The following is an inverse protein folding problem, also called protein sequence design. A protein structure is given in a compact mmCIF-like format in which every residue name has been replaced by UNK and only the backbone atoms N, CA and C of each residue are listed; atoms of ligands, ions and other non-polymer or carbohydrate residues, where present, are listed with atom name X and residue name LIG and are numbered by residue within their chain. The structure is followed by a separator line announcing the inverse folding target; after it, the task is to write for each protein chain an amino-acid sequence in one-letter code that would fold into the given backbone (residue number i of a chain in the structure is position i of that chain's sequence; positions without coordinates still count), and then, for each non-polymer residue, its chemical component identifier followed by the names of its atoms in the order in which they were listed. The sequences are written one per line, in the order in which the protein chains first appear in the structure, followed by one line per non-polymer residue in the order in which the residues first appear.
data_IF_412904440597
#
_entry.id   IF_412904440597
#
_cell.length_a   1.000
_cell.length_b   1.000
_cell.length_c   1.000
_cell.angle_alpha   90.00
_cell.angle_beta   90.00
_cell.angle_gamma   90.00
#
_symmetry.space_group_name_H-M   'P 1'
#
loop_
_entity.id
_entity.type
_entity.pdbx_description
1 polymer ?
#
# COMPACT_ATOMS: atom_id res chain seq x y z
N UNK A 1 -17.56 -4.45 8.31
CA UNK A 1 -16.43 -4.45 8.54
C UNK A 1 -15.64 -4.50 9.67
N UNK A 2 -14.37 -4.72 10.29
CA UNK A 2 -13.77 -4.81 11.22
C UNK A 2 -12.88 -3.33 11.02
N UNK A 3 -12.72 -2.66 11.88
CA UNK A 3 -11.64 -1.36 12.02
C UNK A 3 -10.03 -1.98 11.82
N UNK A 4 -9.54 -1.17 10.89
CA UNK A 4 -7.98 -1.38 10.69
C UNK A 4 -7.19 -1.43 11.83
N UNK A 5 -6.29 -2.60 11.64
CA UNK A 5 -5.03 -2.44 12.55
C UNK A 5 -4.11 -1.56 12.32
N UNK A 6 -3.72 -0.54 11.71
CA UNK A 6 -3.43 0.35 11.66
C UNK A 6 -4.16 1.63 10.56
N UNK A 7 -4.04 2.89 10.64
CA UNK A 7 -4.27 3.60 9.94
C UNK A 7 -3.90 5.01 9.84
N UNK A 8 -3.39 5.91 8.76
CA UNK A 8 -2.90 7.16 9.24
C UNK A 8 -3.34 8.22 8.18
N UNK A 9 -3.65 9.30 8.30
CA UNK A 9 -4.35 9.91 6.95
C UNK A 9 -3.84 11.12 6.90
N UNK A 10 -3.67 12.35 6.30
CA UNK A 10 -2.94 13.77 5.74
C UNK A 10 -4.16 14.17 4.53
N UNK A 11 -3.28 15.44 4.58
CA UNK A 11 -4.29 16.32 3.91
C UNK A 11 -3.46 16.67 2.68
N UNK A 12 -3.66 16.43 1.45
CA UNK A 12 -2.85 16.59 -0.16
C UNK A 12 -3.80 17.40 -0.46
N UNK A 13 -2.92 18.93 -1.21
CA UNK A 13 -2.76 19.73 -1.53
C UNK A 13 -2.69 19.66 -3.30
N UNK A 14 -3.82 18.50 -3.83
CA UNK A 14 -4.15 18.10 -5.01
C UNK A 14 -4.97 17.32 -5.03
N UNK A 15 -5.91 17.50 -6.79
CA UNK A 15 -6.88 16.88 -7.08
C UNK A 15 -7.00 15.41 -6.66
N UNK A 16 -7.89 14.48 -6.22
CA UNK A 16 -8.23 13.09 -5.88
C UNK A 16 -7.91 12.37 -6.91
N UNK A 17 -8.55 12.99 -8.48
CA UNK A 17 -7.69 12.22 -9.62
C UNK A 17 -6.27 12.24 -9.90
N UNK A 18 -5.90 12.97 -9.10
CA UNK A 18 -3.83 13.08 -9.69
C UNK A 18 -3.40 12.51 -8.37
N UNK A 19 -3.80 12.22 -7.67
CA UNK A 19 -3.31 11.40 -6.07
C UNK A 19 -3.94 9.75 -6.62
N UNK A 20 -5.06 9.47 -6.71
CA UNK A 20 -5.65 7.76 -7.20
C UNK A 20 -4.59 7.91 -8.62
N UNK A 21 -3.74 8.77 -9.40
CA UNK A 21 -3.18 8.05 -10.67
C UNK A 21 -1.98 8.00 -10.30
N UNK A 22 -1.67 8.01 -9.30
CA UNK A 22 -0.23 8.06 -8.52
C UNK A 22 -0.17 7.12 -7.97
N UNK A 23 -1.25 6.74 -6.66
CA UNK A 23 -1.39 5.43 -5.85
C UNK A 23 -1.46 4.18 -6.93
N UNK A 24 -2.08 4.51 -7.85
CA UNK A 24 -2.26 3.14 -8.95
C UNK A 24 -1.47 2.79 -10.16
N UNK A 25 -0.67 3.58 -10.26
CA UNK A 25 0.93 3.54 -10.73
C UNK A 25 2.16 2.51 -10.70
N UNK A 26 1.43 1.27 -10.72
CA UNK A 26 2.53 0.70 -9.69
C UNK A 26 3.96 0.46 -10.23
N UNK A 27 4.14 0.64 -11.05
CA UNK A 27 5.75 0.32 -11.80
C UNK A 27 6.46 1.74 -11.09
N UNK A 28 5.68 2.77 -10.42
CA UNK A 28 6.24 3.74 -9.68
C UNK A 28 6.40 4.05 -8.59
N UNK A 29 5.53 2.93 -7.99
CA UNK A 29 5.68 2.72 -6.46
C UNK A 29 6.70 3.04 -5.87
N UNK A 30 7.80 2.50 -6.05
CA UNK A 30 9.00 2.76 -5.35
C UNK A 30 9.87 4.48 -5.09
N UNK A 31 9.03 5.14 -5.67
CA UNK A 31 9.12 6.93 -5.36
C UNK A 31 8.37 7.20 -4.07
N UNK A 32 7.64 6.49 -3.80
CA UNK A 32 6.84 6.86 -2.53
C UNK A 32 6.66 6.14 -1.46
N UNK A 33 6.42 4.64 -1.73
CA UNK A 33 6.48 3.56 -0.64
C UNK A 33 7.94 3.30 -0.14
N UNK A 34 8.35 3.56 0.94
CA UNK A 34 9.39 3.02 1.78
C UNK A 34 10.21 2.11 1.28
N UNK A 35 9.03 1.00 1.65
CA UNK A 35 9.72 -0.63 1.80
C UNK A 35 9.72 -1.23 0.02
N UNK A 36 8.79 -0.48 -0.82
CA UNK A 36 9.07 -1.03 -1.93
C UNK A 36 10.21 -0.78 -2.55
N UNK A 37 10.98 -1.79 -3.28
CA UNK A 37 12.33 -1.29 -4.26
C UNK A 37 11.50 -1.42 -5.98
N UNK A 38 10.48 -1.87 -6.00
CA UNK A 38 10.18 -1.95 -7.32
C UNK A 38 8.86 -2.86 -6.93
N UNK A 39 7.96 -2.31 -8.05
CA UNK A 39 6.93 -3.43 -8.17
C UNK A 39 6.18 -3.44 -9.90
N UNK A 40 5.60 -4.79 -10.13
CA UNK A 40 5.09 -5.19 -11.23
C UNK A 40 3.96 -5.48 -11.59
N UNK A 41 3.49 -5.22 -12.43
CA UNK A 41 1.78 -6.20 -13.10
C UNK A 41 2.68 -7.23 -13.08
N UNK A 42 1.50 -8.41 -12.71
CA UNK A 42 1.58 -9.64 -13.01
C UNK A 42 0.62 -10.76 -13.78
N UNK A 43 0.72 -11.23 -15.16
CA UNK A 43 -0.64 -11.68 -16.10
C UNK A 43 -0.44 -10.48 -17.22
N UNK A 44 -1.99 -10.56 -17.64
CA UNK A 44 -2.32 -9.59 -18.42
C UNK A 44 -3.17 -8.54 -18.84
N UNK A 45 -3.42 -8.32 -17.50
CA UNK A 45 -4.00 -7.50 -16.77
C UNK A 45 -3.22 -6.39 -16.13
N UNK A 46 -2.60 -5.15 -16.50
CA UNK A 46 -2.06 -3.90 -16.39
C UNK A 46 -1.83 -2.67 -16.12
N UNK A 47 -3.44 -2.93 -15.20
CA UNK A 47 -3.93 -2.01 -14.79
C UNK A 47 -4.86 -1.74 -13.57
N UNK A 48 -4.98 -1.22 -12.91
CA UNK A 48 -5.75 -0.54 -11.63
C UNK A 48 -7.31 -1.45 -11.72
N UNK A 49 -7.55 -2.66 -11.27
CA UNK A 49 -9.14 -2.92 -11.28
C UNK A 49 -9.11 -4.55 -10.32
N UNK A 50 -10.22 -4.91 -10.04
CA UNK A 50 -10.67 -6.01 -8.91
C UNK A 50 -10.24 -6.76 -10.12
N UNK A 51 -9.07 -7.95 -9.29
CA UNK A 51 -8.80 -8.92 -9.70
C UNK A 51 -7.23 -8.76 -10.44
N UNK A 52 -6.77 -7.81 -10.60
CA UNK A 52 -5.42 -7.61 -11.74
C UNK A 52 -4.27 -7.52 -10.40
N UNK A 53 -3.50 -8.06 -10.37
CA UNK A 53 -2.10 -8.51 -9.20
C UNK A 53 -0.85 -8.09 -9.84
N UNK A 54 0.18 -7.64 -9.06
CA UNK A 54 0.78 -7.34 -9.14
C UNK A 54 1.86 -7.86 -8.00
N UNK A 55 3.13 -8.08 -8.24
CA UNK A 55 4.25 -8.22 -7.81
C UNK A 55 5.14 -7.05 -6.46
N UNK A 56 5.08 -6.83 -5.80
CA UNK A 56 6.03 -6.32 -5.22
C UNK A 56 7.42 -6.85 -4.59
N UNK A 57 8.70 -6.16 -4.56
CA UNK A 57 9.79 -6.35 -4.04
C UNK A 57 10.23 -5.83 -2.97
N UNK A 58 10.52 -6.13 -2.01
CA UNK A 58 10.34 -5.24 -0.69
C UNK A 58 12.16 -5.28 0.07
N UNK A 59 12.17 -4.55 0.80
CA UNK A 59 13.41 -4.62 1.65
C UNK A 59 13.27 -4.16 3.08
N UNK A 60 13.74 -4.19 4.20
CA UNK A 60 14.28 -3.57 5.09
C UNK A 60 15.51 -3.44 5.47
N UNK A 61 16.64 -2.72 5.94
CA UNK A 61 18.00 -3.07 5.59
C UNK A 61 18.20 -4.16 4.54
N UNK A 62 19.03 -5.12 5.70
CA UNK A 62 19.44 -6.26 4.86
C UNK A 62 18.30 -7.29 4.16
N UNK A 63 17.10 -7.12 4.52
CA UNK A 63 16.60 -8.46 4.33
C UNK A 63 15.58 -7.77 3.00
N UNK A 64 15.02 -8.81 2.70
CA UNK A 64 14.62 -8.54 0.87
C UNK A 64 13.32 -9.77 1.13
N UNK A 65 12.01 -9.63 0.67
CA UNK A 65 10.98 -9.79 0.25
C UNK A 65 10.54 -9.62 -0.57
N UNK A 66 9.41 -10.57 -1.33
CA UNK A 66 8.57 -10.19 -2.50
C UNK A 66 7.02 -10.76 -2.13
N UNK A 67 5.72 -10.08 -2.81
CA UNK A 67 4.82 -11.01 -2.48
C UNK A 67 3.95 -10.33 -3.54
N UNK A 68 2.88 -11.52 -3.51
CA UNK A 68 2.13 -11.49 -4.86
C UNK A 68 0.47 -10.44 -4.23
N UNK A 69 0.10 -9.23 -4.75
CA UNK A 69 -0.86 -8.75 -4.51
C UNK A 69 -1.87 -8.80 -5.46
N UNK A 70 -2.96 -8.64 -5.01
CA UNK A 70 -4.12 -8.53 -5.84
C UNK A 70 -5.48 -7.55 -5.36
N UNK A 71 -5.43 -6.47 -6.19
CA UNK A 71 -6.35 -5.35 -6.03
C UNK A 71 -8.14 -5.69 -6.07
N UNK A 72 -8.24 -5.58 -4.64
CA UNK A 72 -9.31 -5.93 -4.26
C UNK A 72 -10.83 -4.61 -4.75
N UNK A 73 -10.39 -3.35 -4.98
CA UNK A 73 -11.09 -2.32 -4.66
C UNK A 73 -10.17 -1.16 -5.91
N UNK A 74 -10.80 -0.97 -6.55
CA UNK A 74 -10.65 0.51 -7.34
C UNK A 74 -11.37 1.09 -8.41
N UNK A 75 -11.75 2.41 -7.41
CA UNK A 75 -12.48 2.96 -7.80
C UNK A 75 -12.06 4.43 -7.80
N UNK A 76 -12.15 5.04 -9.29
CA UNK A 76 -11.11 6.16 -9.40
C UNK A 76 -11.71 7.20 -8.72
N UNK A 77 -10.37 8.01 -8.19
CA UNK A 77 -10.55 9.47 -7.69
C UNK A 77 -11.27 8.69 -6.31
N UNK A 78 -11.32 7.70 -5.73
CA UNK A 78 -11.54 7.54 -4.41
C UNK A 78 -11.35 6.38 -3.39
N UNK A 79 -11.08 5.37 -4.11
CA UNK A 79 -11.03 4.07 -3.53
C UNK A 79 -9.68 3.03 -4.28
N UNK A 80 -8.69 2.50 -4.03
CA UNK A 80 -7.45 1.97 -4.23
C UNK A 80 -7.45 0.77 -3.46
N UNK A 81 -7.41 -0.51 -3.09
CA UNK A 81 -6.86 -1.41 -2.70
C UNK A 81 -6.92 -2.57 -2.44
N UNK A 82 -5.58 -3.48 -1.95
CA UNK A 82 -5.65 -4.73 -2.49
C UNK A 82 -4.92 -5.62 -1.42
N UNK A 83 -5.07 -6.79 -1.64
CA UNK A 83 -4.47 -8.14 -0.73
C UNK A 83 -3.16 -8.75 -0.94
N UNK A 84 -2.52 -8.38 0.37
CA UNK A 84 -1.36 -8.62 -0.19
C UNK A 84 -0.63 -10.57 0.64
N UNK A 85 -0.24 -11.32 -0.04
CA UNK A 85 0.53 -12.38 0.20
C UNK A 85 1.74 -12.71 -0.16
N UNK A 86 2.24 -13.38 0.53
CA UNK A 86 3.91 -14.03 0.94
C UNK A 86 3.47 -15.40 -0.04
N UNK A 87 4.69 -16.00 -0.74
CA UNK A 87 4.81 -16.96 -1.55
C UNK A 87 3.41 -17.15 -2.03
N UNK A 88 2.75 -15.93 -2.69
CA UNK A 88 1.44 -16.55 -3.18
C UNK A 88 0.39 -16.86 -2.75
N UNK A 89 0.20 -17.83 -1.69
CA UNK A 89 -0.54 -18.66 -0.75
C UNK A 89 -1.33 -18.05 0.49
N UNK A 90 0.30 -17.46 0.96
CA UNK A 90 0.31 -17.04 2.90
C UNK A 90 -0.44 -15.21 2.65
N UNK A 91 -1.68 -15.79 3.46
CA UNK A 91 -2.25 -13.90 4.07
C UNK A 91 -1.51 -12.91 4.78
N UNK A 92 -1.36 -12.18 4.28
CA UNK A 92 -0.03 -11.25 4.78
C UNK A 92 -1.26 -9.59 5.36
N UNK A 93 -1.37 -9.06 4.72
CA UNK A 93 -2.55 -7.73 4.64
C UNK A 93 -3.37 -7.37 3.84
N UNK A 94 -4.05 -6.86 4.01
CA UNK A 94 -5.19 -5.70 3.10
C UNK A 94 -4.49 -4.58 3.16
N UNK A 95 -4.46 -3.74 2.37
CA UNK A 95 -4.40 -2.31 2.24
C UNK A 95 -5.06 -1.27 1.50
N UNK A 96 -5.51 -0.30 2.03
CA UNK A 96 -6.33 0.50 1.42
C UNK A 96 -5.89 1.93 1.24
N UNK A 97 -6.04 2.62 0.21
CA UNK A 97 -5.95 4.06 0.09
C UNK A 97 -7.41 4.37 -0.09
N UNK A 98 -7.90 5.18 0.94
CA UNK A 98 -9.22 6.29 0.72
C UNK A 98 -8.87 7.49 0.32
N UNK A 99 -9.47 8.50 -0.90
CA UNK A 99 -9.63 9.18 -1.07
C UNK A 99 -10.57 10.23 -1.04
N UNK A 100 -11.05 11.61 -0.46
CA UNK A 100 -12.39 12.31 0.05
C UNK A 100 -12.04 13.94 -0.69
N UNK A 101 -12.54 14.04 -1.40
CA UNK A 101 -12.28 15.84 -2.11
C UNK A 101 -12.32 16.76 -0.49
N UNK A 102 -11.61 17.31 -0.79
CA UNK A 102 -11.72 18.61 0.02
C UNK A 102 -11.83 19.96 -0.38
N UNK A 103 -12.10 21.14 -0.47
CA UNK A 103 -11.69 22.56 -1.31
C UNK A 103 -10.39 23.03 -1.71
N UNK A 104 -9.31 22.65 -0.88
CA UNK A 104 -8.08 22.85 -1.49
C UNK A 104 -7.45 21.64 -2.02
N UNK A 105 -8.21 20.59 -1.98
CA UNK A 105 -7.34 19.12 -2.74
C UNK A 105 -8.05 17.70 -2.12
N UNK A 106 -7.68 17.09 -1.32
CA UNK A 106 -8.05 15.70 -1.38
C UNK A 106 -7.34 15.73 0.34
N UNK A 107 -8.29 14.57 1.01
CA UNK A 107 -7.72 13.97 2.35
C UNK A 107 -7.58 12.92 2.39
N UNK A 108 -6.42 12.18 2.23
CA UNK A 108 -5.38 11.07 1.95
C UNK A 108 -5.77 9.64 3.35
N UNK A 109 -6.36 8.76 3.12
CA UNK A 109 -6.25 7.83 4.14
C UNK A 109 -5.50 6.89 3.78
N UNK A 110 -4.48 6.12 4.41
CA UNK A 110 -4.02 4.38 4.37
C UNK A 110 -4.38 4.42 5.60
N UNK A 111 -4.84 2.51 4.96
CA UNK A 111 -5.10 1.44 6.04
C UNK A 111 -5.20 0.14 5.87
N UNK A 112 -5.11 -0.26 6.74
CA UNK A 112 -4.50 -1.49 7.10
C UNK A 112 -4.95 -2.87 7.66
N UNK A 113 -5.17 -4.03 7.04
CA UNK A 113 -5.59 -4.94 8.50
C UNK A 113 -4.99 -6.10 7.98
N UNK A 114 -4.76 -6.76 9.36
CA UNK A 114 -3.35 -7.94 9.22
C UNK A 114 -4.46 -9.05 9.17
N UNK A 115 -3.80 -9.51 8.19
CA UNK A 115 -4.30 -10.92 7.89
C UNK A 115 -3.84 -12.16 7.81
N UNK A 116 -3.04 -11.89 8.78
CA UNK A 116 -2.01 -13.43 8.91
C UNK A 116 -2.50 -14.20 9.87
N UNK A 117 -2.23 -15.22 9.82
CA UNK A 117 -2.21 -15.85 10.37
C UNK A 117 -1.27 -16.41 11.58
N UNK A 118 -1.02 -17.24 12.92
CA UNK A 118 -0.20 -17.34 13.70
C UNK A 118 1.10 -17.79 13.44
N UNK A 119 1.02 -18.90 12.18
CA UNK A 119 2.40 -19.41 11.58
C UNK A 119 2.86 -17.97 11.17
N UNK A 120 2.40 -16.89 10.41
CA UNK A 120 2.63 -16.29 9.49
C UNK A 120 3.28 -15.10 10.34
N UNK A 121 2.83 -14.47 11.61
CA UNK A 121 3.30 -13.82 12.74
C UNK A 121 4.60 -14.04 13.22
N UNK A 122 4.42 -15.24 13.14
CA UNK A 122 5.88 -15.61 13.75
C UNK A 122 7.32 -15.76 12.69
N UNK A 123 6.85 -16.36 11.92
CA UNK A 123 7.67 -16.28 10.30
C UNK A 123 7.95 -14.84 9.44
N UNK A 124 6.95 -14.20 9.50
CA UNK A 124 6.87 -12.66 8.89
C UNK A 124 7.71 -11.78 10.37
N UNK A 125 8.53 -11.76 11.32
CA UNK A 125 8.63 -11.45 12.01
C UNK A 125 10.06 -11.57 11.77
N UNK A 126 10.38 -13.10 11.58
CA UNK A 126 11.75 -13.39 11.63
C UNK A 126 12.18 -13.01 9.85
N UNK A 127 11.50 -13.18 9.09
CA UNK A 127 12.31 -12.63 7.64
C UNK A 127 12.14 -11.49 7.23
N UNK A 128 11.29 -10.59 7.95
CA UNK A 128 11.40 -8.89 7.63
C UNK A 128 11.70 -8.27 8.99
N UNK A 129 12.39 -8.89 10.20
CA UNK A 129 12.81 -8.17 11.24
C UNK A 129 11.79 -7.43 11.96
N UNK A 130 10.66 -7.43 12.08
CA UNK A 130 9.27 -6.45 12.67
C UNK A 130 9.12 -6.93 14.03
N UNK A 131 9.09 -6.92 14.71
CA UNK A 131 8.54 -7.77 15.65
C UNK A 131 6.47 -7.16 16.11
N UNK A 132 6.63 -5.84 16.36
CA UNK A 132 5.71 -4.99 16.29
C UNK A 132 5.15 -4.39 15.03
N UNK A 133 4.53 -5.12 14.13
CA UNK A 133 3.88 -4.89 13.26
C UNK A 133 2.91 -3.48 12.99
N UNK A 134 2.02 -3.40 13.84
CA UNK A 134 0.86 -2.27 13.86
C UNK A 134 1.75 -1.21 13.78
N UNK A 135 2.96 -1.08 15.00
CA UNK A 135 3.54 0.64 15.10
C UNK A 135 4.85 0.61 13.88
N UNK A 136 5.38 -0.61 13.67
CA UNK A 136 6.16 -0.45 12.57
C UNK A 136 5.19 0.19 11.10
N UNK A 137 4.44 -0.80 11.18
CA UNK A 137 3.37 -0.28 9.52
C UNK A 137 2.30 1.72 9.86
N UNK A 138 2.38 1.53 10.86
CA UNK A 138 2.03 3.20 11.04
C UNK A 138 2.93 4.67 10.65
N UNK A 139 4.53 3.79 11.26
CA UNK A 139 5.37 4.84 11.11
C UNK A 139 5.77 4.94 9.29
N UNK A 140 5.68 3.51 8.87
CA UNK A 140 5.70 3.24 7.06
C UNK A 140 4.49 4.05 6.81
N UNK A 141 3.59 4.19 7.22
CA UNK A 141 2.03 4.85 6.35
C UNK A 141 2.21 6.37 6.18
N UNK A 142 3.05 6.84 7.39
CA UNK A 142 3.17 7.94 7.68
C UNK A 142 3.82 8.78 6.33
N UNK A 143 5.30 7.85 6.48
CA UNK A 143 6.55 8.11 5.50
C UNK A 143 5.97 8.35 3.84
N UNK A 144 5.11 7.17 3.71
CA UNK A 144 4.76 6.95 2.43
C UNK A 144 3.51 7.64 1.93
N UNK A 145 2.42 8.19 2.60
CA UNK A 145 1.36 9.22 2.65
C UNK A 145 2.63 10.64 2.59
N UNK A 146 3.46 11.74 3.03
CA UNK A 146 4.31 12.05 2.97
C UNK A 146 5.15 12.54 1.76
N UNK A 147 5.48 10.96 1.12
CA UNK A 147 6.17 10.99 -0.03
C UNK A 147 5.47 11.14 -1.13
N UNK A 148 4.06 10.79 -0.93
CA UNK A 148 3.13 10.59 -1.69
C UNK A 148 2.88 12.26 -2.07
N UNK A 149 2.66 13.00 -1.44
CA UNK A 149 2.06 14.45 -0.89
C UNK A 149 3.32 15.32 -1.88
N UNK A 150 4.64 15.02 -0.87
CA UNK A 150 5.71 15.18 -2.12
C UNK A 150 5.98 15.25 -3.55
N UNK A 151 5.62 14.18 -4.06
CA UNK A 151 5.14 13.93 -5.42
C UNK A 151 4.51 14.92 -6.17
N UNK A 152 3.44 14.80 -5.51
CA UNK A 152 1.72 15.39 -6.63
C UNK A 152 2.10 16.81 -6.13
N UNK A 153 2.15 17.42 -4.80
CA UNK A 153 2.68 18.86 -4.87
C UNK A 153 3.03 19.45 -5.43
N UNK A 154 4.31 18.58 -5.85
CA UNK A 154 5.30 19.47 -6.88
C UNK A 154 5.25 19.65 -8.03
N UNK A 155 3.80 18.99 -8.63
CA UNK A 155 3.79 18.98 -10.33
C UNK A 155 2.38 20.10 -10.34
#
# INVERSE_FOLDING_TARGET
MSPPSASVSIHVSAPPAVVYALVTDITGMSAWNVECLRAEWVGQVREARPGARFRGHNSRGRRRWSTICTVTAADPGRVFAYHVRAAGLLDVALWRFGITPTKTGCHLEQGTWDTRGPFMRVVGGLVTGVRDRAAHNEANMRRTLEGIKRVVERT
#
